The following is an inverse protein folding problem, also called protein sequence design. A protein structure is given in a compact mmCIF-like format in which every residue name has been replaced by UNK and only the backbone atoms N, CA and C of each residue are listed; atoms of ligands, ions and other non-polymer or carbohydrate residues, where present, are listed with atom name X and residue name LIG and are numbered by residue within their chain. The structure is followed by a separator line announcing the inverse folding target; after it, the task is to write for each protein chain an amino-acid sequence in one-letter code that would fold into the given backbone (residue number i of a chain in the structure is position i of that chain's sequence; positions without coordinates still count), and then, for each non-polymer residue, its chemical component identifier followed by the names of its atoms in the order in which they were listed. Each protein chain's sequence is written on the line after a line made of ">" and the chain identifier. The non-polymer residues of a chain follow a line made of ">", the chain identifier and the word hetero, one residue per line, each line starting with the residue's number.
data_IF_915693831495
#
_entry.id   IF_915693831495
#
_cell.length_a   1.000
_cell.length_b   1.000
_cell.length_c   1.000
_cell.angle_alpha   90.00
_cell.angle_beta   90.00
_cell.angle_gamma   90.00
#
_symmetry.space_group_name_H-M   'P 1'
#
loop_
_entity.id
_entity.type
_entity.pdbx_description
1 polymer ?
#
# COMPACT_ATOMS: atom_id res chain seq x y z
N UNK A 1 6.21 -4.15 45.44
CA UNK A 1 6.83 -4.53 44.18
C UNK A 1 6.75 -3.93 42.68
N UNK A 2 7.71 -4.07 42.24
CA UNK A 2 7.91 -3.39 40.39
C UNK A 2 7.10 -4.03 39.87
N UNK A 3 6.57 -3.04 38.83
CA UNK A 3 5.96 -4.00 37.60
C UNK A 3 6.48 -3.03 36.50
N UNK A 4 7.57 -3.92 36.22
CA UNK A 4 8.02 -3.06 34.90
C UNK A 4 7.27 -3.50 33.24
N UNK A 5 7.48 -2.63 32.60
CA UNK A 5 7.17 -2.96 31.56
C UNK A 5 7.91 -2.12 30.23
N UNK A 6 8.31 -2.94 29.13
CA UNK A 6 8.56 -2.26 27.56
C UNK A 6 7.73 -2.07 26.69
N UNK A 7 7.86 -1.15 26.10
CA UNK A 7 7.25 -0.66 24.94
C UNK A 7 7.97 -0.37 23.35
N UNK A 8 7.28 -0.26 22.49
CA UNK A 8 8.52 -0.27 21.10
C UNK A 8 7.42 1.14 20.51
N UNK A 9 7.87 2.49 20.32
CA UNK A 9 7.62 3.17 19.69
C UNK A 9 8.13 4.11 18.23
N UNK A 10 7.69 3.59 17.51
CA UNK A 10 8.49 3.92 15.98
C UNK A 10 7.91 3.43 14.69
N UNK A 11 8.77 3.71 14.03
CA UNK A 11 8.27 3.22 12.76
C UNK A 11 9.02 1.22 12.31
N UNK A 12 8.26 0.31 11.75
CA UNK A 12 8.58 -0.26 11.66
C UNK A 12 8.27 -1.23 9.83
N UNK A 13 8.87 -0.14 9.24
CA UNK A 13 9.78 -0.03 7.59
C UNK A 13 10.61 0.40 7.40
N UNK A 14 11.66 -0.11 6.41
CA UNK A 14 12.76 0.55 6.42
C UNK A 14 12.86 0.86 4.56
N UNK A 15 13.00 1.88 4.23
CA UNK A 15 13.27 1.54 2.84
C UNK A 15 14.46 1.68 2.45
N UNK A 16 15.41 0.70 1.18
CA UNK A 16 16.43 0.60 0.72
C UNK A 16 17.03 1.55 0.38
N UNK A 17 17.28 2.90 0.28
CA UNK A 17 17.65 3.98 0.13
C UNK A 17 17.50 5.08 1.49
N UNK A 18 16.95 5.21 2.34
CA UNK A 18 16.57 6.02 3.48
C UNK A 18 16.56 4.72 4.54
N UNK A 19 18.06 4.63 4.71
CA UNK A 19 18.67 3.04 5.44
C UNK A 19 18.63 3.00 7.03
N UNK A 20 17.96 3.79 7.59
CA UNK A 20 17.61 3.82 9.08
C UNK A 20 16.19 3.54 9.42
N UNK A 21 16.38 2.43 10.20
CA UNK A 21 15.18 1.74 11.30
C UNK A 21 15.49 2.75 12.65
N UNK A 22 14.50 3.65 12.54
CA UNK A 22 14.35 4.79 13.64
C UNK A 22 12.92 4.35 15.26
N UNK A 23 13.63 4.10 16.14
CA UNK A 23 12.17 3.43 16.97
C UNK A 23 12.91 3.98 18.82
N UNK A 24 11.93 3.92 19.24
CA UNK A 24 12.71 4.06 21.13
C UNK A 24 11.68 3.35 22.28
N UNK A 25 12.68 2.87 22.46
CA UNK A 25 12.03 1.59 23.57
C UNK A 25 12.03 2.48 24.73
N UNK A 26 11.09 1.75 25.41
CA UNK A 26 10.02 2.44 26.43
C UNK A 26 10.41 2.12 27.70
N UNK A 27 10.82 1.95 28.69
CA UNK A 27 10.95 1.18 30.13
C UNK A 27 10.14 1.91 30.79
N UNK A 28 9.18 1.08 31.33
CA UNK A 28 8.38 1.87 32.57
C UNK A 28 8.03 1.10 33.64
N UNK A 29 8.10 1.53 35.23
CA UNK A 29 8.13 0.79 36.11
C UNK A 29 6.61 1.31 36.57
N UNK A 30 5.54 0.57 36.43
CA UNK A 30 4.33 0.97 36.48
C UNK A 30 4.59 1.13 38.23
N UNK A 31 3.32 2.15 38.44
CA UNK A 31 2.46 1.96 39.63
C UNK A 31 1.38 1.37 39.95
N UNK A 32 1.18 0.26 41.54
CA UNK A 32 0.51 -0.83 41.71
C UNK A 32 -0.89 0.24 41.31
N UNK A 33 -2.00 -0.15 41.53
CA UNK A 33 -3.59 0.19 41.58
C UNK A 33 -3.47 0.01 42.93
N UNK A 34 -2.69 -0.42 43.97
CA UNK A 34 -2.98 -0.93 45.35
C UNK A 34 -1.78 -1.06 45.93
N UNK A 35 -1.73 -0.72 47.22
CA UNK A 35 -0.30 -1.04 47.08
C UNK A 35 0.96 0.06 47.10
N UNK A 36 2.11 0.52 48.19
CA UNK A 36 3.61 1.18 46.95
C UNK A 36 3.86 0.62 46.51
N UNK A 37 4.06 1.53 45.47
CA UNK A 37 5.02 0.82 44.49
C UNK A 37 6.79 1.15 44.98
N UNK A 38 7.21 0.04 44.43
CA UNK A 38 8.79 0.43 44.76
C UNK A 38 9.70 0.72 43.85
N UNK A 39 11.08 1.02 43.82
CA UNK A 39 11.80 1.12 42.73
C UNK A 39 12.37 0.31 42.16
N UNK A 40 12.24 -0.25 40.99
CA UNK A 40 12.75 -1.45 40.12
C UNK A 40 14.47 -0.91 40.35
N UNK A 41 15.45 -1.70 40.93
CA UNK A 41 16.71 -1.82 40.47
C UNK A 41 17.43 -2.82 39.56
N UNK A 42 18.57 -2.29 39.25
CA UNK A 42 19.17 -3.51 38.04
C UNK A 42 18.68 -3.49 37.31
N UNK A 43 17.89 -2.45 36.73
CA UNK A 43 17.02 -2.42 35.21
C UNK A 43 18.18 -2.72 34.16
N UNK A 44 17.56 -3.56 33.42
CA UNK A 44 18.47 -3.72 32.49
C UNK A 44 17.50 -4.29 31.37
N UNK A 45 18.21 -3.65 29.79
CA UNK A 45 17.51 -3.87 28.44
C UNK A 45 18.19 -4.92 27.63
N UNK A 46 17.83 -6.15 27.41
CA UNK A 46 18.46 -6.62 25.85
C UNK A 46 17.45 -6.76 24.77
N UNK A 47 18.34 -6.35 23.48
CA UNK A 47 17.33 -6.14 22.42
C UNK A 47 18.60 -7.16 21.37
N UNK A 48 17.37 -8.46 20.63
CA UNK A 48 18.25 -8.68 18.74
C UNK A 48 17.06 -8.18 18.24
N UNK A 49 18.32 -7.77 17.33
CA UNK A 49 17.72 -7.11 15.62
C UNK A 49 17.91 -8.63 14.83
N UNK A 50 16.98 -9.05 14.13
CA UNK A 50 16.90 -10.11 13.24
C UNK A 50 18.06 -9.79 12.30
N UNK A 51 18.80 -10.72 11.43
CA UNK A 51 19.27 -10.78 10.44
C UNK A 51 19.28 -9.92 9.33
N UNK A 52 20.03 -8.81 8.61
CA UNK A 52 20.35 -8.04 7.95
C UNK A 52 19.61 -6.18 8.44
N UNK A 53 19.67 -6.11 10.10
CA UNK A 53 19.93 -5.13 10.67
C UNK A 53 21.19 -4.75 11.23
N UNK A 54 21.43 -3.98 11.65
CA UNK A 54 22.55 -3.80 12.40
C UNK A 54 22.66 -2.44 13.34
N UNK A 55 22.86 -2.43 14.44
CA UNK A 55 22.78 -1.09 15.28
C UNK A 55 24.02 -0.34 14.96
N UNK A 56 23.06 0.83 14.41
CA UNK A 56 23.96 2.06 14.74
C UNK A 56 24.14 3.29 15.97
N UNK A 57 23.23 3.32 16.83
CA UNK A 57 22.73 4.15 17.84
C UNK A 57 22.31 3.44 18.75
N UNK A 58 22.21 3.22 19.77
CA UNK A 58 20.91 3.48 20.96
C UNK A 58 21.35 4.25 22.33
N UNK A 59 20.50 5.01 22.61
CA UNK A 59 21.02 6.31 23.15
C UNK A 59 19.35 6.25 24.64
N UNK A 60 20.00 5.97 25.82
CA UNK A 60 19.13 5.84 26.34
C UNK A 60 18.98 7.73 27.28
N UNK A 61 17.64 7.76 28.11
CA UNK A 61 17.71 8.79 28.42
C UNK A 61 18.33 9.04 30.01
N UNK A 62 18.94 7.72 30.58
CA UNK A 62 19.25 7.57 31.96
C UNK A 62 20.39 5.98 31.36
N UNK A 63 21.41 5.79 32.05
CA UNK A 63 21.92 4.69 32.17
C UNK A 63 22.82 4.60 31.20
N UNK A 64 23.10 3.31 30.64
CA UNK A 64 23.92 3.65 29.28
C UNK A 64 23.30 2.23 28.77
N UNK A 65 24.37 2.28 27.24
CA UNK A 65 23.58 1.49 26.13
C UNK A 65 24.89 1.11 25.54
N UNK A 66 25.16 -0.65 25.43
CA UNK A 66 26.37 -0.83 24.43
C UNK A 66 25.56 -1.76 23.21
N UNK A 67 25.94 -1.28 21.92
CA UNK A 67 25.45 -1.89 20.65
C UNK A 67 26.99 -2.89 20.26
N UNK A 68 26.28 -3.90 19.55
CA UNK A 68 27.21 -4.85 19.20
C UNK A 68 26.94 -5.51 17.67
N UNK A 69 26.68 -4.97 16.70
CA UNK A 69 26.14 -6.04 15.45
C UNK A 69 25.23 -5.96 15.40
N UNK A 70 23.88 -7.16 15.72
CA UNK A 70 22.40 -7.21 16.05
C UNK A 70 21.96 -7.62 17.45
N UNK A 71 23.24 -7.20 18.47
CA UNK A 71 22.49 -7.36 19.66
C UNK A 71 22.83 -5.94 20.36
N UNK A 72 21.87 -5.79 21.69
CA UNK A 72 22.03 -4.60 22.39
C UNK A 72 21.74 -4.65 23.66
N UNK A 73 23.04 -4.14 24.74
CA UNK A 73 22.48 -4.58 26.46
C UNK A 73 22.59 -2.80 27.13
N UNK A 74 21.96 -2.88 27.84
CA UNK A 74 21.79 -1.40 28.48
C UNK A 74 21.85 -1.73 29.62
N UNK A 75 22.32 -0.81 30.51
CA UNK A 75 21.91 -1.03 31.93
C UNK A 75 21.38 0.65 32.45
N UNK A 76 20.47 0.34 32.90
CA UNK A 76 19.71 1.96 33.29
C UNK A 76 19.85 2.14 34.46
N UNK A 77 19.75 1.06 35.61
CA UNK A 77 20.27 1.44 37.14
C UNK A 77 19.12 1.29 38.00
N UNK A 78 18.34 2.38 38.47
CA UNK A 78 17.04 2.14 39.46
C UNK A 78 15.72 3.11 38.50
N UNK A 79 15.06 2.20 38.40
CA UNK A 79 13.76 3.12 37.74
C UNK A 79 12.49 3.14 39.04
N UNK A 80 12.08 4.58 39.37
CA UNK A 80 11.42 4.96 40.36
C UNK A 80 9.86 4.21 40.19
N UNK A 81 8.65 4.04 41.14
CA UNK A 81 7.35 4.19 40.54
C UNK A 81 6.89 5.21 39.91
N UNK A 82 6.41 4.46 38.58
CA UNK A 82 5.80 5.60 37.89
C UNK A 82 6.66 6.31 36.99
N UNK A 83 8.26 6.12 37.04
CA UNK A 83 9.37 6.81 36.41
C UNK A 83 9.03 6.08 34.87
N UNK A 84 9.58 6.55 33.63
CA UNK A 84 9.70 5.75 32.60
C UNK A 84 11.07 6.41 32.07
N UNK A 85 12.01 5.33 31.45
CA UNK A 85 13.46 5.39 30.80
C UNK A 85 13.14 5.28 29.18
N UNK A 86 13.42 6.31 28.31
CA UNK A 86 13.27 5.92 26.84
C UNK A 86 15.08 5.86 26.62
N UNK A 87 14.78 4.91 25.43
CA UNK A 87 15.98 4.61 24.79
C UNK A 87 15.80 4.61 23.12
N UNK A 88 16.56 5.78 22.67
CA UNK A 88 16.81 5.83 21.14
C UNK A 88 17.47 5.37 20.45
N UNK A 89 16.68 3.96 19.64
CA UNK A 89 17.61 3.35 18.74
C UNK A 89 16.97 3.60 17.44
N UNK A 90 18.53 3.44 16.72
CA UNK A 90 18.68 3.63 15.13
C UNK A 90 19.74 2.27 15.15
N UNK A 91 18.93 2.14 13.70
CA UNK A 91 19.64 0.51 13.01
C UNK A 91 19.45 0.85 11.59
N UNK A 92 21.00 0.69 11.10
CA UNK A 92 20.98 0.58 9.70
C UNK A 92 20.49 -0.94 8.98
N UNK A 93 20.02 -0.55 8.19
CA UNK A 93 19.28 -1.98 7.25
C UNK A 93 20.33 -2.15 5.93
N UNK A 94 20.55 -3.24 5.56
CA UNK A 94 20.93 -4.40 4.93
C UNK A 94 20.34 -3.68 3.23
N UNK A 95 20.62 -3.06 2.50
CA UNK A 95 20.07 -2.54 1.08
C UNK A 95 19.57 -3.35 -0.08
N UNK A 96 21.06 -4.83 -0.24
CA UNK A 96 20.24 -6.35 -0.28
C UNK A 96 19.77 -7.00 0.11
N UNK A 97 18.58 -6.39 1.02
CA UNK A 97 17.29 -7.55 0.93
C UNK A 97 16.56 -7.32 0.09
N UNK A 98 15.25 -8.39 -0.18
CA UNK A 98 14.65 -8.02 -0.78
C UNK A 98 13.65 -7.68 -0.02
N UNK A 99 12.32 -6.60 -1.40
CA UNK A 99 11.45 -5.42 -0.70
C UNK A 99 10.64 -6.74 -0.57
N UNK A 100 9.98 -6.29 1.03
CA UNK A 100 8.80 -7.24 1.44
C UNK A 100 9.62 -7.81 2.63
N UNK A 101 10.63 -8.48 2.69
CA UNK A 101 11.39 -9.57 3.35
C UNK A 101 11.29 -8.68 5.28
N UNK A 102 10.60 -9.59 5.89
CA UNK A 102 10.68 -9.33 7.24
C UNK A 102 11.41 -9.44 8.27
N UNK A 103 11.92 -8.26 8.84
CA UNK A 103 13.48 -9.19 9.77
C UNK A 103 12.49 -8.49 11.20
N UNK A 104 12.92 -9.72 12.17
CA UNK A 104 12.09 -9.58 13.56
C UNK A 104 12.57 -8.60 14.17
N UNK A 105 12.36 -8.13 15.33
CA UNK A 105 13.49 -7.82 15.90
C UNK A 105 12.74 -7.98 17.73
N UNK A 106 13.51 -7.99 19.07
CA UNK A 106 12.94 -8.16 20.19
C UNK A 106 13.54 -7.79 21.07
N UNK A 107 12.99 -7.42 22.39
CA UNK A 107 13.56 -6.78 23.33
C UNK A 107 13.05 -6.99 24.32
N UNK A 108 13.55 -7.00 25.97
CA UNK A 108 13.99 -7.45 26.58
C UNK A 108 13.91 -6.92 28.37
N UNK A 109 12.87 -6.50 29.00
CA UNK A 109 13.38 -5.90 30.04
C UNK A 109 13.51 -6.93 31.35
N UNK A 110 14.69 -6.97 31.99
CA UNK A 110 14.77 -7.45 33.29
C UNK A 110 14.97 -6.60 34.03
N UNK A 111 15.06 -6.66 35.80
CA UNK A 111 15.00 -6.06 37.47
C UNK A 111 15.02 -6.86 38.34
N UNK A 112 15.60 -6.50 39.64
CA UNK A 112 16.01 -7.50 40.90
C UNK A 112 14.59 -7.95 41.59
N UNK A 113 13.86 -7.30 41.63
CA UNK A 113 12.36 -7.18 42.50
C UNK A 113 11.51 -8.07 41.69
N UNK A 114 10.39 -8.69 41.94
CA UNK A 114 9.41 -9.97 41.89
C UNK A 114 8.80 -8.69 40.73
N UNK A 115 8.34 -8.96 39.42
CA UNK A 115 7.71 -8.62 38.54
C UNK A 115 6.53 -9.37 39.02
N UNK A 116 5.19 -8.45 39.03
CA UNK A 116 3.45 -9.49 38.78
C UNK A 116 3.07 -9.80 37.56
N UNK A 117 3.56 -8.62 36.81
CA UNK A 117 3.30 -9.11 34.94
C UNK A 117 4.16 -9.09 34.71
N UNK A 118 5.25 -10.26 34.30
CA UNK A 118 6.09 -10.96 33.42
C UNK A 118 6.08 -10.88 32.08
N UNK A 119 5.11 -11.18 31.34
CA UNK A 119 4.74 -10.85 30.23
C UNK A 119 4.75 -9.49 29.39
N UNK A 120 4.89 -8.41 29.94
CA UNK A 120 4.56 -7.37 29.61
C UNK A 120 6.21 -6.63 29.56
N UNK A 121 6.69 -7.82 30.13
CA UNK A 121 8.78 -7.31 29.84
C UNK A 121 9.07 -7.54 28.53
N UNK A 122 8.57 -8.13 27.59
CA UNK A 122 8.93 -8.55 26.00
C UNK A 122 8.28 -7.56 25.44
N UNK A 123 8.61 -7.40 23.90
CA UNK A 123 8.16 -6.44 23.22
C UNK A 123 9.17 -6.72 21.76
N UNK A 124 8.29 -7.77 21.06
CA UNK A 124 8.46 -7.86 19.71
C UNK A 124 8.07 -7.01 18.72
N UNK A 125 8.74 -6.93 17.28
CA UNK A 125 8.07 -6.13 16.47
C UNK A 125 9.17 -6.92 15.35
N UNK A 126 7.67 -6.42 13.88
CA UNK A 126 7.98 -7.10 12.40
C UNK A 126 8.82 -5.87 11.54
N UNK A 127 9.85 -5.58 11.03
CA UNK A 127 10.63 -4.41 10.15
C UNK A 127 10.15 -5.22 8.87
N UNK A 128 9.51 -4.26 7.75
CA UNK A 128 9.65 -4.72 6.99
C UNK A 128 10.44 -4.04 5.72
N UNK A 129 10.33 -4.77 5.26
CA UNK A 129 11.92 -3.92 3.83
C UNK A 129 10.76 -3.31 2.62
N UNK A 130 10.89 -2.03 2.66
CA UNK A 130 10.39 -0.75 1.06
C UNK A 130 11.41 -0.76 0.20
N UNK A 131 10.90 -0.90 -0.78
CA UNK A 131 11.42 0.05 -2.19
C UNK A 131 12.17 0.80 -1.82
N UNK A 132 12.88 1.77 -2.50
CA UNK A 132 13.67 2.78 -2.81
C UNK A 132 12.49 3.71 -3.73
N UNK A 133 11.82 4.61 -2.76
CA UNK A 133 10.99 5.17 -3.02
C UNK A 133 11.27 6.61 -2.90
N UNK A 134 10.71 7.90 -3.57
CA UNK A 134 10.97 9.34 -3.74
C UNK A 134 9.71 9.72 -2.43
N UNK A 135 8.49 8.92 -2.49
CA UNK A 135 7.83 9.45 -1.46
C UNK A 135 7.25 8.05 -0.71
N UNK A 136 7.28 7.63 0.15
CA UNK A 136 6.21 6.61 0.91
C UNK A 136 5.13 6.72 1.90
N UNK A 137 4.61 6.07 1.03
CA UNK A 137 3.04 6.11 1.51
C UNK A 137 2.80 5.85 2.85
N UNK A 138 2.73 6.62 4.47
CA UNK A 138 2.52 6.02 5.52
C UNK A 138 1.00 6.45 5.76
N UNK A 139 0.15 7.43 5.30
CA UNK A 139 -0.88 6.92 5.77
C UNK A 139 -2.39 6.40 4.83
N UNK A 140 -3.58 5.92 5.65
CA UNK A 140 -4.45 5.66 5.24
C UNK A 140 -5.51 6.32 5.77
N UNK A 141 -5.43 7.73 6.09
CA UNK A 141 -6.51 8.59 5.60
C UNK A 141 -6.33 8.90 4.11
N UNK A 142 -7.77 9.79 4.09
CA UNK A 142 -7.80 10.22 2.93
C UNK A 142 -7.53 11.81 2.74
N UNK A 143 -7.21 12.61 1.68
CA UNK A 143 -7.25 13.86 1.26
C UNK A 143 -5.85 14.01 0.32
N UNK A 144 -6.05 15.31 -0.38
CA UNK A 144 -5.39 15.93 -1.60
C UNK A 144 -4.01 16.36 -0.92
N UNK A 145 -3.36 16.49 -1.96
CA UNK A 145 -1.29 17.13 -1.72
C UNK A 145 -2.10 18.76 -1.37
N UNK A 146 -1.38 18.99 -0.32
CA UNK A 146 -1.85 20.99 -0.14
C UNK A 146 -1.22 21.64 -1.20
N UNK A 147 0.24 21.33 -1.98
CA UNK A 147 1.13 21.88 -2.68
C UNK A 147 1.52 21.10 -3.55
N UNK A 148 0.60 20.61 -4.48
CA UNK A 148 1.15 19.23 -5.64
C UNK A 148 2.82 20.42 -6.10
N UNK A 149 4.02 19.48 -6.50
CA UNK A 149 5.13 19.41 -6.94
C UNK A 149 5.95 20.63 -6.16
N UNK A 150 5.98 20.37 -4.80
CA UNK A 150 6.80 21.45 -3.78
C UNK A 150 7.54 20.05 -3.95
N UNK A 151 7.81 18.62 -3.46
CA UNK A 151 8.55 17.71 -3.04
C UNK A 151 8.43 17.45 -1.88
N UNK A 152 6.71 17.36 -1.44
CA UNK A 152 6.66 16.85 -0.34
C UNK A 152 4.99 16.09 -0.56
N UNK A 153 4.85 15.13 -0.45
CA UNK A 153 3.57 14.38 -0.25
C UNK A 153 2.96 14.62 1.05
N UNK A 154 2.29 15.41 0.71
CA UNK A 154 1.40 16.10 2.36
C UNK A 154 -0.02 17.15 2.31
N UNK A 155 -1.16 16.20 2.64
CA UNK A 155 -2.04 16.72 2.63
C UNK A 155 -1.54 18.13 4.20
N UNK A 156 -3.10 18.92 4.38
CA UNK A 156 -3.43 20.17 4.65
C UNK A 156 -2.81 19.72 6.28
N UNK A 157 -3.04 17.97 6.34
CA UNK A 157 -2.81 17.83 8.10
C UNK A 157 -1.34 17.16 7.99
N UNK A 158 -0.59 17.38 6.86
CA UNK A 158 1.23 16.96 6.96
C UNK A 158 0.97 14.99 7.32
N UNK A 159 -0.13 14.69 6.54
CA UNK A 159 -0.64 13.40 6.42
C UNK A 159 0.11 13.14 5.03
N UNK A 160 1.10 11.95 4.87
CA UNK A 160 1.32 11.38 3.12
C UNK A 160 0.17 10.17 2.70
N UNK A 161 -1.01 10.61 2.35
CA UNK A 161 -1.90 9.23 1.43
C UNK A 161 -1.55 9.03 0.33
N UNK A 162 -2.20 8.00 -0.25
CA UNK A 162 -1.97 7.29 -1.74
C UNK A 162 -2.99 8.77 -2.51
N UNK A 163 -3.15 9.20 -2.37
CA UNK A 163 -4.15 10.56 -3.36
C UNK A 163 -2.87 11.60 -3.34
N UNK A 164 -2.26 12.18 -2.50
CA UNK A 164 -1.12 12.93 -1.89
C UNK A 164 -0.18 12.83 -2.56
N UNK A 165 0.24 11.68 -2.90
CA UNK A 165 1.86 10.93 -3.22
C UNK A 165 1.42 10.99 -4.54
N UNK A 166 0.35 10.77 -5.22
CA UNK A 166 0.33 10.23 -6.88
C UNK A 166 0.12 12.02 -7.15
N UNK A 167 -0.72 12.98 -6.84
CA UNK A 167 -1.01 14.17 -7.04
C UNK A 167 0.51 15.20 -7.02
N UNK A 168 1.73 14.46 -5.96
CA UNK A 168 2.80 15.32 -6.07
C UNK A 168 3.59 14.77 -6.97
N UNK A 169 3.27 13.10 -7.03
CA UNK A 169 4.33 12.57 -8.45
C UNK A 169 4.28 13.25 -9.67
N UNK A 170 2.90 13.36 -10.21
CA UNK A 170 2.11 14.05 -11.56
C UNK A 170 2.97 15.51 -11.08
N UNK A 171 3.04 15.92 -10.36
CA UNK A 171 3.46 17.63 -10.32
C UNK A 171 5.30 17.56 -10.41
N UNK A 172 5.81 16.57 -10.75
CA UNK A 172 7.17 16.31 -10.14
C UNK A 172 8.00 16.37 -11.73
N UNK A 173 9.02 16.76 -12.52
CA UNK A 173 9.43 16.22 -13.75
C UNK A 173 10.04 14.68 -13.73
N UNK A 174 9.77 13.71 -14.39
CA UNK A 174 10.63 12.35 -14.95
C UNK A 174 9.65 11.43 -13.37
N UNK A 175 10.09 10.12 -13.57
CA UNK A 175 9.38 9.14 -13.08
C UNK A 175 10.00 9.04 -11.53
N UNK A 176 8.78 9.31 -10.89
CA UNK A 176 7.88 9.14 -9.69
C UNK A 176 8.07 7.95 -9.17
N UNK A 177 8.63 7.35 -7.68
CA UNK A 177 8.61 5.71 -7.30
C UNK A 177 7.96 6.15 -6.19
N UNK A 178 6.45 5.47 -5.71
CA UNK A 178 5.94 5.28 -4.31
C UNK A 178 5.90 4.55 -4.08
N UNK A 179 6.07 3.91 -2.54
CA UNK A 179 6.38 3.12 -1.93
C UNK A 179 4.83 2.69 -0.97
N UNK A 180 3.94 1.97 -1.07
CA UNK A 180 3.43 1.64 0.16
C UNK A 180 3.57 0.30 0.92
N UNK A 181 2.96 0.54 2.66
CA UNK A 181 3.36 -0.30 3.53
C UNK A 181 2.16 -1.43 3.03
N UNK A 182 1.85 -1.73 4.44
CA UNK A 182 1.09 -3.08 4.74
C UNK A 182 -0.26 -2.62 4.79
N UNK A 183 -1.03 -2.60 4.46
CA UNK A 183 -2.28 -1.88 4.36
C UNK A 183 -3.49 -1.17 3.23
N UNK A 184 -4.90 -1.77 3.48
CA UNK A 184 -5.73 -1.35 2.75
C UNK A 184 -5.91 0.31 2.45
N UNK A 185 -5.78 0.53 1.76
CA UNK A 185 -5.70 2.14 0.75
C UNK A 185 -7.20 2.42 0.55
N UNK A 186 -7.49 2.63 1.46
CA UNK A 186 -9.51 3.17 1.08
C UNK A 186 -9.53 4.38 0.18
N UNK A 187 -9.76 4.65 -0.79
CA UNK A 187 -10.24 6.06 -2.01
C UNK A 187 -11.77 6.36 -1.39
N UNK A 188 -11.73 6.88 -0.48
CA UNK A 188 -13.06 7.35 0.02
C UNK A 188 -13.42 8.88 -0.09
N UNK A 189 -12.36 9.60 -0.71
CA UNK A 189 -12.73 10.92 -1.15
C UNK A 189 -14.12 11.84 -1.71
N UNK A 190 -15.38 11.78 -1.60
CA UNK A 190 -15.99 12.39 -1.72
C UNK A 190 -15.73 14.18 -1.77
N UNK A 191 -15.68 14.27 -3.09
CA UNK A 191 -15.37 15.99 -3.29
C UNK A 191 -16.48 16.48 -2.38
N UNK A 192 -16.81 17.18 -1.72
CA UNK A 192 -18.10 17.82 -1.22
C UNK A 192 -18.92 18.70 -1.98
N UNK A 193 -19.58 18.25 -3.54
CA UNK A 193 -19.88 18.79 -4.20
C UNK A 193 -20.35 17.61 -5.13
N UNK A 194 -20.41 16.56 -5.29
CA UNK A 194 -21.14 15.22 -6.32
C UNK A 194 -22.36 15.24 -6.04
N UNK A 195 -23.02 16.06 -4.94
CA UNK A 195 -25.19 16.37 -4.41
C UNK A 195 -25.35 17.38 -5.32
N UNK A 196 -24.46 18.15 -6.00
CA UNK A 196 -24.89 18.99 -6.85
C UNK A 196 -25.79 18.84 -8.15
N UNK A 197 -24.66 17.60 -8.95
CA UNK A 197 -25.19 17.34 -10.23
C UNK A 197 -27.09 16.78 -9.96
N UNK A 198 -27.53 16.05 -8.99
CA UNK A 198 -28.06 14.96 -9.01
C UNK A 198 -29.45 15.65 -9.27
N UNK A 199 -29.46 17.13 -8.81
CA UNK A 199 -30.62 17.96 -9.27
C UNK A 199 -31.06 18.87 -10.33
N UNK A 200 -31.33 17.48 -11.34
CA UNK A 200 -32.38 17.72 -12.38
C UNK A 200 -32.28 18.89 -13.95
N UNK A 201 -30.76 19.23 -13.56
CA UNK A 201 -30.24 20.04 -14.77
C UNK A 201 -29.40 19.31 -15.88
N UNK A 202 -29.44 18.32 -16.71
CA UNK A 202 -28.75 18.22 -17.62
C UNK A 202 -26.77 18.58 -18.44
N UNK A 203 -26.73 18.65 -17.21
CA UNK A 203 -25.14 18.83 -16.76
C UNK A 203 -24.79 17.85 -16.75
N UNK A 204 -24.06 16.65 -16.85
CA UNK A 204 -23.49 15.58 -16.89
C UNK A 204 -22.54 15.79 -15.66
N UNK A 205 -22.92 14.94 -14.95
CA UNK A 205 -21.66 15.34 -13.84
C UNK A 205 -19.75 15.31 -14.96
N UNK A 206 -19.41 16.03 -14.70
CA UNK A 206 -18.03 15.87 -15.68
C UNK A 206 -17.52 15.21 -14.49
N UNK A 207 -17.14 14.01 -14.86
CA UNK A 207 -16.26 12.74 -14.11
C UNK A 207 -14.98 14.14 -14.16
N UNK A 208 -14.62 13.60 -12.59
CA UNK A 208 -14.29 14.73 -12.06
C UNK A 208 -12.50 14.50 -12.68
N UNK A 209 -12.05 14.81 -13.97
CA UNK A 209 -10.46 15.25 -14.54
C UNK A 209 -9.28 15.23 -13.56
N UNK A 210 -9.31 15.68 -12.17
CA UNK A 210 -8.33 16.35 -11.52
C UNK A 210 -7.55 15.66 -10.06
N UNK A 211 -8.25 14.31 -10.18
CA UNK A 211 -7.85 13.27 -9.00
C UNK A 211 -8.34 14.03 -7.60
N UNK A 212 -9.16 15.21 -8.14
CA UNK A 212 -9.49 15.84 -6.70
C UNK A 212 -9.92 14.54 -6.01
N UNK A 213 -11.01 14.01 -6.04
CA UNK A 213 -11.77 12.96 -5.67
C UNK A 213 -11.92 11.81 -6.59
N UNK A 214 -12.83 10.56 -6.09
CA UNK A 214 -12.84 9.51 -7.12
C UNK A 214 -11.79 8.34 -7.45
N UNK A 215 -11.37 8.41 -8.54
CA UNK A 215 -10.37 7.56 -8.90
C UNK A 215 -8.71 8.28 -8.39
N UNK A 216 -7.56 7.41 -8.77
CA UNK A 216 -6.65 8.29 -8.80
C UNK A 216 -5.86 8.54 -10.43
N UNK A 217 -5.96 9.20 -10.40
CA UNK A 217 -5.60 9.83 -12.43
C UNK A 217 -3.66 10.47 -12.15
N UNK A 218 -3.26 9.41 -13.10
CA UNK A 218 -1.85 9.30 -13.57
C UNK A 218 -1.96 10.20 -15.09
N UNK A 219 -1.09 11.02 -15.02
CA UNK A 219 -0.86 12.11 -15.60
C UNK A 219 0.68 11.98 -16.45
N UNK A 220 1.37 11.53 -15.84
CA UNK A 220 3.05 11.84 -15.67
C UNK A 220 3.87 10.24 -15.35
N UNK A 221 4.94 10.02 -15.71
CA UNK A 221 5.63 8.52 -15.09
C UNK A 221 5.84 8.24 -14.05
N UNK A 222 5.15 7.52 -13.38
CA UNK A 222 4.81 6.31 -11.98
C UNK A 222 4.83 5.34 -12.16
N UNK A 223 5.74 5.10 -10.74
CA UNK A 223 5.81 3.42 -10.13
C UNK A 223 5.17 3.94 -8.75
N UNK A 224 4.30 2.52 -8.97
CA UNK A 224 3.66 2.02 -7.44
C UNK A 224 4.15 0.54 -6.67
N UNK A 225 4.59 0.49 -5.92
CA UNK A 225 5.19 -0.48 -5.48
C UNK A 225 4.67 -0.90 -3.72
N UNK A 226 3.79 -2.19 -4.04
CA UNK A 226 3.49 -2.38 -2.78
C UNK A 226 4.30 -3.96 -2.11
N UNK A 227 4.12 -4.38 -1.21
CA UNK A 227 4.82 -5.59 -0.78
C UNK A 227 4.11 -7.48 -1.09
N UNK A 228 2.50 -7.02 -1.17
CA UNK A 228 2.12 -7.89 -2.08
C UNK A 228 0.63 -7.59 -2.58
N UNK A 229 0.08 -8.38 -3.32
CA UNK A 229 -1.05 -8.03 -3.59
C UNK A 229 -2.24 -8.47 -2.98
N UNK A 230 -2.15 -8.57 -1.81
CA UNK A 230 -2.86 -9.40 -0.31
C UNK A 230 -2.49 -8.18 0.74
N UNK A 231 -1.34 -8.12 1.03
CA UNK A 231 -0.62 -6.79 1.84
C UNK A 231 -0.96 -5.32 1.32
N UNK A 232 -1.11 -4.83 0.02
CA UNK A 232 -0.76 -3.55 -0.32
C UNK A 232 -1.90 -3.65 -1.42
N UNK A 233 -3.02 -2.93 -0.78
CA UNK A 233 -4.49 -2.94 -1.70
C UNK A 233 -4.92 -1.62 -1.54
N UNK A 234 -5.40 -1.26 -2.82
CA UNK A 234 -5.97 -0.09 -3.20
C UNK A 234 -7.50 -0.20 -3.69
N UNK A 235 -7.98 0.51 -2.27
CA UNK A 235 -9.47 -0.17 -2.56
C UNK A 235 -10.40 1.11 -2.94
N UNK A 236 -11.39 0.89 -3.79
CA UNK A 236 -11.69 2.45 -4.04
C UNK A 236 -13.27 2.42 -3.61
N UNK A 237 -14.19 2.93 -2.67
CA UNK A 237 -15.12 2.78 -1.90
C UNK A 237 -15.88 4.04 -2.25
N UNK A 238 -15.55 4.53 -3.21
CA UNK A 238 -16.07 5.80 -3.14
C UNK A 238 -17.13 6.03 -4.80
N UNK A 239 -17.35 4.79 -4.96
CA UNK A 239 -18.04 4.66 -6.08
C UNK A 239 -17.63 5.07 -7.70
N UNK A 240 -16.39 5.19 -7.83
CA UNK A 240 -15.66 5.30 -9.24
C UNK A 240 -14.58 4.28 -9.29
N UNK A 241 -13.82 4.44 -10.17
CA UNK A 241 -12.98 3.52 -10.53
C UNK A 241 -11.30 3.35 -9.32
N UNK A 242 -10.97 2.69 -9.72
CA UNK A 242 -9.40 2.61 -8.37
C UNK A 242 -8.47 3.52 -9.50
N UNK A 243 -8.36 3.48 -10.81
CA UNK A 243 -7.19 4.06 -11.25
C UNK A 243 -7.30 4.92 -12.73
N UNK A 244 -7.08 5.81 -12.79
CA UNK A 244 -6.74 6.18 -14.64
C UNK A 244 -5.89 6.93 -15.13
N UNK A 245 -4.98 5.99 -16.10
CA UNK A 245 -4.11 6.19 -16.96
C UNK A 245 -4.51 7.54 -17.69
N UNK A 246 -3.86 8.50 -18.21
CA UNK A 246 -3.98 9.34 -18.94
C UNK A 246 -3.04 9.17 -20.19
N UNK A 247 -3.56 10.00 -21.50
CA UNK A 247 -2.70 9.88 -22.58
C UNK A 247 -1.54 10.13 -22.22
N UNK A 248 -0.68 9.53 -23.21
CA UNK A 248 0.86 9.38 -22.83
C UNK A 248 1.61 9.57 -21.60
N UNK A 249 0.88 9.08 -20.27
CA UNK A 249 1.52 8.51 -19.03
C UNK A 249 1.64 7.14 -19.02
N UNK A 250 2.62 7.15 -18.56
CA UNK A 250 3.00 5.83 -17.72
C UNK A 250 3.14 5.37 -16.62
N UNK A 251 2.59 4.33 -16.84
CA UNK A 251 1.86 3.55 -14.85
C UNK A 251 2.75 2.02 -14.89
N UNK A 252 3.57 1.89 -14.17
CA UNK A 252 3.98 0.41 -13.46
C UNK A 252 3.20 0.33 -11.68
N UNK A 253 2.68 -0.82 -12.07
CA UNK A 253 2.15 -1.22 -10.71
C UNK A 253 2.61 -2.35 -10.55
N UNK A 254 4.05 -2.88 -9.01
CA UNK A 254 3.91 -4.07 -8.29
C UNK A 254 3.88 -4.27 -7.11
N UNK A 255 3.38 -5.82 -7.14
CA UNK A 255 3.54 -6.06 -5.71
C UNK A 255 1.56 -5.58 -4.96
N UNK A 256 0.71 -5.80 -5.43
CA UNK A 256 -0.32 -4.87 -5.20
C UNK A 256 -1.63 -5.43 -5.21
N UNK A 257 -2.74 -5.14 -5.15
CA UNK A 257 -4.38 -5.12 -5.04
C UNK A 257 -5.10 -3.79 -5.72
N UNK A 258 -5.66 -4.24 -6.66
CA UNK A 258 -6.78 -2.73 -7.19
C UNK A 258 -8.75 -3.59 -7.12
N UNK A 259 -9.26 -3.30 -5.89
CA UNK A 259 -10.83 -3.34 -5.56
C UNK A 259 -11.38 -2.62 -5.34
N UNK A 260 -12.57 -2.89 -5.42
CA UNK A 260 -13.80 -2.32 -4.88
C UNK A 260 -14.14 -0.75 -6.13
N UNK A 261 -13.06 -0.95 -6.99
CA UNK A 261 -13.45 0.13 -8.35
C UNK A 261 -14.89 0.14 -8.86
N UNK A 262 -15.42 1.11 -9.21
CA UNK A 262 -16.63 1.28 -9.64
C UNK A 262 -17.07 2.27 -10.72
N UNK A 263 -16.78 2.23 -11.91
CA UNK A 263 -16.73 2.96 -12.85
C UNK A 263 -18.40 4.03 -12.82
N UNK A 264 -18.18 5.34 -12.71
CA UNK A 264 -19.70 6.33 -12.65
C UNK A 264 -20.18 6.18 -13.97
N UNK A 265 -21.60 6.06 -14.34
CA UNK A 265 -22.19 6.41 -15.58
C UNK A 265 -21.74 5.21 -16.57
N UNK A 266 -22.04 4.13 -15.85
CA UNK A 266 -21.34 2.90 -16.71
C UNK A 266 -19.75 3.52 -17.60
N UNK A 267 -18.92 3.55 -16.93
CA UNK A 267 -17.47 4.38 -17.60
C UNK A 267 -17.05 3.02 -17.68
N UNK A 268 -15.87 3.12 -18.56
CA UNK A 268 -14.51 2.09 -18.58
C UNK A 268 -13.91 1.91 -17.42
N UNK A 269 -13.51 0.36 -17.11
CA UNK A 269 -12.16 0.26 -16.38
C UNK A 269 -12.42 0.15 -14.95
N UNK A 270 -13.22 -0.72 -14.18
CA UNK A 270 -13.27 -0.47 -13.21
C UNK A 270 -12.18 0.19 -11.98
N UNK A 271 -11.63 -1.28 -12.03
CA UNK A 271 -10.18 -1.45 -11.88
C UNK A 271 -9.20 -0.08 -12.10
N UNK A 272 -8.92 -0.46 -13.57
CA UNK A 272 -8.00 0.27 -14.20
C UNK A 272 -8.26 1.06 -15.47
N UNK A 273 -8.42 1.91 -15.98
CA UNK A 273 -8.58 2.45 -16.97
C UNK A 273 -7.39 3.34 -17.62
N UNK A 274 -7.06 2.70 -19.03
CA UNK A 274 -6.05 2.96 -19.63
C UNK A 274 -6.52 3.72 -20.98
N UNK A 275 -6.57 5.14 -20.53
CA UNK A 275 -6.52 5.98 -21.63
C UNK A 275 -5.62 6.62 -22.53
N UNK A 276 -5.08 5.72 -23.12
CA UNK A 276 -3.68 5.83 -24.00
C UNK A 276 -2.76 6.53 -23.60
N UNK A 277 -2.47 5.44 -22.28
CA UNK A 277 -0.80 5.53 -21.70
C UNK A 277 -0.44 4.03 -22.26
N UNK A 278 0.64 3.82 -21.00
CA UNK A 278 1.67 2.97 -21.11
C UNK A 278 1.37 2.24 -19.79
N UNK A 279 0.62 1.02 -19.77
CA UNK A 279 0.65 0.22 -18.48
C UNK A 279 1.50 -1.01 -18.13
N UNK A 280 1.91 -1.29 -17.13
CA UNK A 280 2.43 -2.13 -16.70
C UNK A 280 2.36 -3.04 -15.58
N UNK A 281 1.97 -3.88 -15.24
CA UNK A 281 1.34 -5.24 -14.02
C UNK A 281 1.69 -5.93 -13.69
N UNK A 282 2.87 -6.17 -12.46
CA UNK A 282 3.67 -7.49 -12.27
C UNK A 282 3.83 -7.41 -10.78
N UNK A 283 2.72 -9.31 -10.71
CA UNK A 283 2.36 -9.69 -9.16
C UNK A 283 1.17 -8.77 -8.86
N UNK A 284 0.60 -8.34 -9.92
CA UNK A 284 -0.64 -7.51 -9.42
C UNK A 284 -2.10 -8.32 -9.52
N UNK A 285 -2.55 -7.97 -7.99
CA UNK A 285 -4.41 -8.53 -8.35
C UNK A 285 -5.44 -7.37 -8.83
N UNK A 286 -6.33 -7.46 -9.73
CA UNK A 286 -7.41 -6.88 -10.04
C UNK A 286 -8.61 -7.51 -9.94
N UNK A 287 -8.89 -7.45 -8.86
CA UNK A 287 -10.78 -8.32 -8.28
C UNK A 287 -11.59 -7.64 -8.24
N UNK A 288 -12.46 -8.10 -7.96
CA UNK A 288 -13.88 -7.27 -7.69
C UNK A 288 -14.43 -5.91 -7.76
N UNK A 289 -14.18 -5.98 -9.51
CA UNK A 289 -14.23 -4.66 -10.00
C UNK A 289 -15.01 -4.38 -10.76
N UNK A 290 -16.40 -3.42 -10.93
CA UNK A 290 -17.26 -3.61 -11.70
C UNK A 290 -17.25 -2.14 -12.60
N UNK A 291 -17.52 -2.26 -13.72
CA UNK A 291 -17.72 -0.95 -15.11
C UNK A 291 -18.90 -1.39 -16.38
N UNK A 292 -19.12 0.06 -17.09
CA UNK A 292 -19.91 -0.65 -17.67
C UNK A 292 -19.43 -1.38 -19.07
N UNK A 293 -17.96 -1.27 -19.17
CA UNK A 293 -17.03 -2.42 -20.07
C UNK A 293 -15.68 -2.48 -19.58
N UNK A 294 -14.87 -3.87 -19.35
CA UNK A 294 -13.71 -3.86 -18.97
C UNK A 294 -13.40 -3.57 -16.97
N UNK A 295 -14.65 -4.48 -17.02
CA UNK A 295 -14.60 -4.90 -15.55
C UNK A 295 -13.72 -4.85 -14.70
N UNK A 296 -12.80 -5.40 -14.54
CA UNK A 296 -11.32 -5.15 -14.28
C UNK A 296 -10.57 -4.08 -14.72
N UNK A 297 -10.04 -3.71 -16.24
CA UNK A 297 -9.17 -3.59 -16.78
C UNK A 297 -9.68 -2.65 -18.11
N UNK A 298 -10.07 -1.32 -18.38
CA UNK A 298 -10.26 -1.02 -19.65
C UNK A 298 -9.16 -0.64 -20.55
N UNK A 299 -8.94 -0.66 -21.63
CA UNK A 299 -7.08 -0.39 -21.85
C UNK A 299 -7.98 -0.41 -23.58
N UNK A 300 -7.82 1.20 -23.50
CA UNK A 300 -8.66 2.44 -24.70
C UNK A 300 -7.16 3.30 -24.94
N UNK A 301 -6.96 2.70 -26.55
CA UNK A 301 -5.72 3.93 -27.26
C UNK A 301 -4.40 3.48 -26.59
N UNK A 302 -4.16 2.67 -25.81
CA UNK A 302 -2.82 2.45 -24.84
C UNK A 302 -1.79 1.18 -25.13
N UNK A 303 -0.94 0.51 -24.25
CA UNK A 303 -0.78 -0.65 -24.19
C UNK A 303 -0.85 -1.12 -22.59
N UNK A 304 -1.24 -2.09 -22.74
CA UNK A 304 -1.26 -2.89 -21.35
C UNK A 304 -0.84 -4.48 -21.23
N UNK A 305 0.73 -4.34 -20.55
CA UNK A 305 1.12 -5.82 -20.10
C UNK A 305 1.23 -6.06 -18.83
N UNK A 306 0.90 -7.42 -18.85
CA UNK A 306 0.59 -7.97 -17.50
C UNK A 306 1.94 -9.27 -16.98
N UNK A 307 2.60 -9.34 -16.02
CA UNK A 307 3.14 -10.11 -15.88
C UNK A 307 2.95 -10.67 -14.28
N UNK A 308 2.72 -12.22 -14.41
CA UNK A 308 2.57 -12.99 -13.02
C UNK A 308 2.10 -12.58 -12.09
N UNK A 309 0.54 -12.07 -12.63
CA UNK A 309 -0.56 -11.23 -12.14
C UNK A 309 -1.96 -12.09 -12.51
N UNK A 310 -2.97 -11.06 -11.67
CA UNK A 310 -4.73 -11.89 -11.79
C UNK A 310 -5.50 -11.26 -12.03
N UNK A 311 -6.72 -11.11 -12.66
CA UNK A 311 -7.60 -10.61 -12.46
C UNK A 311 -8.93 -11.72 -12.26
N UNK A 312 -9.59 -11.05 -11.32
CA UNK A 312 -10.69 -11.69 -10.88
C UNK A 312 -11.74 -12.01 -10.40
N UNK A 313 -12.85 -12.09 -10.25
CA UNK A 313 -14.27 -12.05 -9.85
C UNK A 313 -14.87 -10.29 -10.61
N UNK A 314 -14.22 -9.77 -10.99
CA UNK A 314 -14.46 -8.92 -11.78
C UNK A 314 -15.66 -8.96 -12.66
N UNK A 315 -16.79 -8.22 -12.92
CA UNK A 315 -17.72 -7.99 -13.68
C UNK A 315 -18.70 -6.70 -14.30
N UNK A 316 -19.14 -6.79 -15.28
CA UNK A 316 -19.74 -5.34 -15.92
C UNK A 316 -21.53 -5.42 -15.94
N UNK A 317 -22.03 -4.56 -16.00
CA UNK A 317 -23.47 -4.34 -16.41
C UNK A 317 -24.04 -5.09 -17.41
N UNK A 318 -25.09 -5.92 -17.68
CA UNK A 318 -25.65 -6.72 -18.82
C UNK A 318 -25.73 -5.99 -19.69
N UNK A 319 -25.07 -7.03 -20.40
CA UNK A 319 -24.93 -6.19 -22.71
C UNK A 319 -23.26 -5.60 -22.20
N UNK A 320 -22.65 -5.52 -21.43
CA UNK A 320 -20.89 -4.53 -21.31
C UNK A 320 -20.05 -6.04 -21.63
N UNK A 321 -19.46 -5.60 -22.22
CA UNK A 321 -17.99 -6.13 -22.61
C UNK A 321 -16.84 -6.51 -21.67
N UNK A 322 -15.93 -7.39 -21.31
CA UNK A 322 -14.83 -7.44 -21.23
C UNK A 322 -14.98 -7.64 -19.42
N UNK A 323 -15.65 -8.69 -18.74
CA UNK A 323 -15.64 -8.52 -17.63
C UNK A 323 -14.19 -8.60 -16.87
N UNK A 324 -13.34 -9.37 -16.95
CA UNK A 324 -12.04 -9.12 -16.34
C UNK A 324 -11.44 -7.83 -17.50
N UNK A 325 -10.92 -7.63 -18.70
CA UNK A 325 -10.28 -6.70 -19.79
C UNK A 325 -11.25 -6.30 -20.91
N UNK A 326 -11.47 -5.21 -20.77
CA UNK A 326 -11.99 -5.13 -22.27
C UNK A 326 -10.37 -3.90 -23.33
N UNK A 327 -9.89 -4.69 -24.14
CA UNK A 327 -9.11 -4.14 -25.23
C UNK A 327 -9.31 -4.08 -26.06
N UNK A 328 -8.89 -2.75 -26.50
CA UNK A 328 -9.12 -2.11 -28.34
C UNK A 328 -7.07 -1.47 -28.29
N UNK A 329 -6.42 -1.91 -28.36
CA UNK A 329 -5.40 -1.42 -28.40
C UNK A 329 -4.16 -2.73 -27.91
N UNK A 330 -3.11 -2.59 -28.17
CA UNK A 330 -2.05 -3.42 -27.90
C UNK A 330 -2.34 -3.79 -26.14
N UNK A 331 -1.85 -5.70 -25.89
CA UNK A 331 -2.43 -6.49 -24.75
C UNK A 331 -1.40 -7.19 -25.00
N UNK A 332 -0.35 -7.65 -23.83
CA UNK A 332 0.66 -8.69 -23.37
C UNK A 332 0.34 -9.14 -22.19
N UNK A 333 -0.12 -10.45 -22.28
CA UNK A 333 -0.49 -11.01 -21.06
C UNK A 333 0.72 -12.21 -20.86
N UNK A 334 1.38 -12.31 -19.97
CA UNK A 334 2.63 -13.31 -19.39
C UNK A 334 1.91 -14.38 -18.34
N UNK A 335 2.14 -15.09 -18.38
CA UNK A 335 1.44 -15.94 -16.87
C UNK A 335 0.55 -15.33 -15.85
N UNK A 336 -0.59 -15.35 -16.44
CA UNK A 336 -1.69 -14.29 -15.82
C UNK A 336 -2.69 -15.23 -16.11
N UNK A 337 -3.55 -14.97 -14.56
CA UNK A 337 -4.96 -15.88 -14.34
C UNK A 337 -6.02 -14.62 -14.61
N UNK A 338 -7.06 -14.97 -15.25
CA UNK A 338 -7.90 -14.42 -15.15
C UNK A 338 -9.36 -15.79 -15.39
N UNK A 339 -9.88 -15.31 -13.83
CA UNK A 339 -11.03 -16.10 -13.27
C UNK A 339 -12.11 -15.46 -12.77
N UNK A 340 -13.43 -16.24 -12.89
CA UNK A 340 -14.73 -15.60 -12.44
C UNK A 340 -14.96 -14.29 -12.85
N UNK A 341 -14.40 -13.88 -14.12
CA UNK A 341 -14.96 -13.00 -14.35
C UNK A 341 -16.29 -12.68 -14.85
N UNK A 342 -17.22 -11.86 -15.62
CA UNK A 342 -18.88 -12.04 -16.01
C UNK A 342 -18.68 -10.73 -17.22
N UNK A 343 -19.35 -10.69 -18.01
CA UNK A 343 -19.99 -9.92 -18.70
C UNK A 343 -21.20 -9.99 -19.35
N UNK A 344 -21.40 -9.53 -20.55
CA UNK A 344 -22.20 -9.48 -21.58
C UNK A 344 -21.39 -10.06 -22.71
N UNK A 345 -20.51 -10.10 -23.01
CA UNK A 345 -19.12 -10.40 -23.73
C UNK A 345 -17.90 -10.70 -23.23
N UNK A 346 -17.22 -11.66 -23.76
CA UNK A 346 -15.37 -11.59 -23.34
C UNK A 346 -15.60 -12.00 -21.67
N UNK A 347 -16.47 -12.52 -21.23
CA UNK A 347 -16.49 -12.74 -19.67
C UNK A 347 -15.08 -12.52 -18.72
N UNK A 348 -14.05 -13.05 -19.65
CA UNK A 348 -12.30 -12.91 -19.40
C UNK A 348 -11.77 -12.04 -20.30
N UNK A 349 -11.72 -11.50 -21.35
CA UNK A 349 -11.27 -10.81 -22.32
C UNK A 349 -12.16 -10.36 -23.26
N UNK A 350 -12.65 -9.60 -23.69
CA UNK A 350 -13.15 -8.64 -24.93
C UNK A 350 -12.04 -7.97 -25.60
N UNK A 351 -11.76 -8.09 -26.93
CA UNK A 351 -10.58 -7.98 -27.29
C UNK A 351 -11.46 -6.98 -29.01
N UNK A 352 -11.79 -5.94 -29.12
CA UNK A 352 -12.07 -5.20 -30.32
C UNK A 352 -11.18 -4.60 -31.07
N UNK A 353 -9.64 -4.46 -30.65
CA UNK A 353 -8.90 -4.04 -31.30
C UNK A 353 -7.86 -3.96 -30.89
N UNK A 354 -6.48 -3.93 -31.45
CA UNK A 354 -5.40 -3.81 -31.49
C UNK A 354 -4.45 -5.38 -31.51
N UNK A 355 -3.39 -5.75 -31.19
CA UNK A 355 -3.00 -7.08 -30.98
C UNK A 355 -2.79 -7.82 -29.30
N UNK A 356 -3.64 -8.64 -29.34
CA UNK A 356 -3.40 -9.43 -28.06
C UNK A 356 -2.27 -10.17 -28.37
N UNK A 357 -1.16 -10.54 -27.44
CA UNK A 357 -0.33 -11.86 -26.87
C UNK A 357 -0.81 -12.33 -25.41
N UNK A 358 -1.04 -13.50 -25.50
CA UNK A 358 -1.29 -14.34 -24.24
C UNK A 358 -0.03 -15.82 -24.65
N UNK A 359 0.77 -15.24 -23.59
CA UNK A 359 1.54 -16.54 -22.90
C UNK A 359 1.79 -17.30 -21.80
N UNK A 360 1.16 -18.56 -21.84
CA UNK A 360 1.29 -19.10 -20.38
C UNK A 360 -0.15 -18.38 -19.47
N UNK A 361 -0.96 -17.63 -20.19
CA UNK A 361 -2.17 -17.37 -19.58
C UNK A 361 -3.38 -18.41 -19.22
N UNK A 362 -3.83 -18.52 -18.37
CA UNK A 362 -5.30 -19.16 -17.56
C UNK A 362 -6.12 -18.73 -17.67
N UNK A 363 -7.32 -19.18 -17.80
CA UNK A 363 -8.60 -18.53 -18.33
C UNK A 363 -9.85 -19.76 -17.87
N UNK A 364 -10.11 -19.65 -16.60
CA UNK A 364 -11.36 -20.30 -16.08
C UNK A 364 -12.31 -20.01 -15.49
N UNK A 365 -13.60 -20.40 -15.16
CA UNK A 365 -14.78 -19.83 -14.56
C UNK A 365 -15.32 -18.28 -15.13
N UNK A 366 -14.54 -18.10 -16.02
CA UNK A 366 -15.16 -16.91 -16.61
C UNK A 366 -16.37 -17.17 -17.64
N UNK A 367 -17.70 -16.07 -17.44
CA UNK A 367 -19.02 -16.21 -17.85
C UNK A 367 -19.36 -15.01 -19.06
N UNK A 368 -20.00 -15.19 -19.93
CA UNK A 368 -20.64 -14.60 -20.35
C UNK A 368 -22.08 -14.91 -20.90
N UNK A 369 -22.76 -13.56 -21.03
CA UNK A 369 -24.55 -14.62 -21.50
C UNK A 369 -24.44 -14.10 -22.97
N UNK A 370 -23.87 -13.60 -23.50
CA UNK A 370 -23.37 -13.37 -24.93
C UNK A 370 -22.39 -14.38 -25.37
N UNK A 371 -21.55 -13.65 -26.48
CA UNK A 371 -20.42 -14.73 -26.83
C UNK A 371 -19.03 -14.56 -26.24
N UNK A 372 -18.13 -15.31 -26.11
CA UNK A 372 -17.10 -15.99 -25.17
C UNK A 372 -17.05 -15.71 -23.83
N UNK A 373 -17.66 -17.04 -23.25
CA UNK A 373 -16.92 -16.90 -22.22
C UNK A 373 -15.96 -16.89 -21.38
N UNK A 374 -14.56 -17.05 -21.85
CA UNK A 374 -13.13 -17.00 -21.84
C UNK A 374 -12.71 -15.55 -22.68
N UNK A 375 -12.67 -15.67 -24.28
CA UNK A 375 -12.17 -14.62 -24.64
C UNK A 375 -13.30 -14.42 -26.06
N UNK A 376 -13.79 -13.11 -25.95
CA UNK A 376 -14.21 -12.66 -27.48
C UNK A 376 -12.78 -12.12 -27.71
N UNK A 377 -13.08 -12.09 -29.72
CA UNK A 377 -12.31 -11.42 -30.64
C UNK A 377 -12.46 -11.03 -31.60
N UNK A 378 -12.87 -10.23 -32.08
CA UNK A 378 -12.85 -9.31 -33.05
C UNK A 378 -11.59 -9.03 -34.21
N UNK A 379 -9.92 -8.74 -33.81
CA UNK A 379 -9.17 -9.17 -33.67
C UNK A 379 -8.01 -10.17 -33.67
N UNK A 380 -6.68 -9.95 -34.20
CA UNK A 380 -6.30 -11.50 -34.33
C UNK A 380 -4.90 -11.23 -33.01
#
# INVERSE_FOLDING_TARGET
>A
MADLAIQRNGTTVVSANRANLAYDLIVTNRTPTSGGGIAATNVTVKETLGNGLTYRLAAPDSGSCTPSGTQLSCSLGSVAPGATVKIRVVADANPALDVGKEITTEAQVTLNEPDPIPDNNIVGARVTMLPVADFLVDSFAEGTDANPGDGFCATRKGLCTIRAAVQEANALPGKQVLALTRSLYMLNFEAPTILAAAAGNGTTATAEDGAVSGDLDVTDNLEIVGLSAEESVIHANSGDRVIEVRNGATLTLRDLGLTGGMAIDNGPGGGLYNNGGTVLLERVSVNDNFAGTGGGIANHSGSLRMVASSITGNSTIEGGGGGGISNEAELVLENVTLSGNSAGNGGGILAQGGNATLTNVTLYSNNASGAGGGINSNGT
#
